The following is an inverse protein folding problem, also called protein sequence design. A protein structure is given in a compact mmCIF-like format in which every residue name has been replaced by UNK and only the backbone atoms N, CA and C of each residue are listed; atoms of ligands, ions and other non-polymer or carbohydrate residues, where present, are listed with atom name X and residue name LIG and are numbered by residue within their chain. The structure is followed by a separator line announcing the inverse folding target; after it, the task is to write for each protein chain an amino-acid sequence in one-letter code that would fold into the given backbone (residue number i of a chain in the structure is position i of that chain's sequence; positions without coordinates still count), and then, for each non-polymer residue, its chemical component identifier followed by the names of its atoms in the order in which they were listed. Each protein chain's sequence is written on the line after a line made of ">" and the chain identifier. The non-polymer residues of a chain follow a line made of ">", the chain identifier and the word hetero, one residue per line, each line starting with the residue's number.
data_IF_936950006854
#
_entry.id   IF_936950006854
#
_cell.length_a   1.000
_cell.length_b   1.000
_cell.length_c   1.000
_cell.angle_alpha   90.00
_cell.angle_beta   90.00
_cell.angle_gamma   90.00
#
_symmetry.space_group_name_H-M   'P 1'
#
loop_
_entity.id
_entity.type
_entity.pdbx_description
1 polymer ?
#
# COMPACT_ATOMS: atom_id res chain seq x y z
N UNK A 1 14.04 -34.18 -41.08
CA UNK A 1 14.67 -33.40 -41.61
C UNK A 1 14.44 -32.47 -40.10
N UNK A 2 15.60 -32.14 -40.07
CA UNK A 2 15.58 -30.56 -39.40
C UNK A 2 16.03 -29.25 -39.90
N UNK A 3 15.55 -28.73 -40.87
CA UNK A 3 15.49 -27.34 -41.80
C UNK A 3 15.95 -26.34 -40.51
N UNK A 4 17.14 -25.54 -41.10
CA UNK A 4 17.28 -24.09 -40.27
C UNK A 4 15.89 -23.53 -40.37
N UNK A 5 15.80 -22.42 -39.75
CA UNK A 5 14.77 -20.98 -40.04
C UNK A 5 15.49 -20.24 -40.99
N UNK A 6 14.34 -19.18 -41.21
CA UNK A 6 14.25 -18.48 -42.67
C UNK A 6 14.36 -18.86 -43.91
N UNK A 7 14.99 -18.21 -45.24
CA UNK A 7 14.45 -18.60 -46.90
C UNK A 7 14.88 -19.73 -47.28
N UNK A 8 14.62 -20.66 -47.57
CA UNK A 8 14.46 -22.14 -48.26
C UNK A 8 14.20 -21.82 -49.81
N UNK A 9 14.62 -22.09 -50.59
CA UNK A 9 14.24 -22.56 -52.47
C UNK A 9 13.67 -23.89 -52.28
N UNK A 10 12.56 -24.24 -52.40
CA UNK A 10 11.91 -25.35 -52.74
C UNK A 10 11.77 -25.75 -54.37
N UNK A 11 12.64 -26.74 -54.95
CA UNK A 11 12.86 -27.10 -56.64
C UNK A 11 12.29 -28.21 -56.36
N UNK A 12 11.08 -27.93 -57.73
CA UNK A 12 10.46 -28.94 -57.61
C UNK A 12 11.02 -29.41 -59.74
N UNK A 13 11.42 -30.22 -59.71
CA UNK A 13 11.84 -30.66 -61.18
C UNK A 13 10.85 -31.97 -61.92
N UNK A 14 10.13 -31.57 -62.72
CA UNK A 14 9.86 -32.86 -63.99
C UNK A 14 10.71 -33.30 -64.80
N UNK A 15 10.94 -34.32 -64.92
CA UNK A 15 11.78 -35.01 -65.77
C UNK A 15 11.67 -35.02 -67.37
N UNK A 16 10.30 -34.71 -67.63
CA UNK A 16 9.45 -34.87 -68.26
C UNK A 16 9.60 -36.49 -69.19
N UNK A 17 8.84 -36.61 -70.37
CA UNK A 17 7.67 -37.52 -70.51
C UNK A 17 7.72 -37.29 -72.38
N UNK A 18 7.33 -38.31 -72.71
CA UNK A 18 7.48 -38.87 -74.93
C UNK A 18 6.87 -37.59 -75.50
N UNK A 19 5.81 -36.93 -74.37
CA UNK A 19 4.48 -35.47 -74.91
C UNK A 19 4.73 -34.31 -74.19
N UNK A 20 5.58 -34.35 -72.97
CA UNK A 20 5.66 -33.28 -72.14
C UNK A 20 7.67 -32.76 -71.94
N UNK A 21 7.72 -31.31 -71.61
CA UNK A 21 9.20 -30.87 -72.23
C UNK A 21 9.45 -31.21 -70.19
N UNK A 22 10.63 -31.50 -70.27
CA UNK A 22 11.52 -31.37 -68.41
C UNK A 22 11.16 -29.77 -68.33
N UNK A 23 10.45 -29.23 -67.25
CA UNK A 23 10.33 -28.19 -66.64
C UNK A 23 10.92 -28.28 -65.12
N UNK A 24 11.59 -26.77 -64.40
CA UNK A 24 11.93 -26.46 -63.14
C UNK A 24 10.70 -25.37 -62.77
N UNK A 25 10.37 -25.52 -61.42
CA UNK A 25 9.73 -24.66 -60.84
C UNK A 25 10.17 -24.81 -59.32
N UNK A 26 10.81 -23.26 -58.98
CA UNK A 26 11.17 -22.41 -57.93
C UNK A 26 10.47 -22.24 -57.34
N UNK A 27 9.97 -22.44 -55.83
CA UNK A 27 9.20 -21.23 -54.72
C UNK A 27 10.41 -21.16 -53.77
N UNK A 28 10.35 -19.96 -53.22
CA UNK A 28 10.87 -19.43 -52.30
C UNK A 28 9.33 -19.52 -50.80
N UNK A 29 10.64 -20.57 -49.92
CA UNK A 29 9.14 -20.45 -48.48
C UNK A 29 10.17 -19.67 -47.42
N UNK A 30 9.62 -19.27 -46.65
CA UNK A 30 10.17 -19.45 -45.12
C UNK A 30 10.01 -20.09 -43.89
N UNK A 31 10.44 -20.74 -43.18
CA UNK A 31 10.29 -21.42 -41.84
C UNK A 31 10.58 -20.95 -40.91
N UNK A 32 9.72 -21.20 -40.51
CA UNK A 32 9.75 -20.16 -38.97
C UNK A 32 10.58 -21.45 -37.41
N UNK A 33 10.68 -20.90 -36.31
CA UNK A 33 10.70 -21.85 -35.50
C UNK A 33 10.27 -21.40 -34.35
N UNK A 34 9.25 -22.21 -33.51
CA UNK A 34 8.65 -22.39 -32.30
C UNK A 34 9.72 -22.11 -31.15
N UNK A 35 9.59 -21.47 -30.09
CA UNK A 35 10.26 -21.82 -28.83
C UNK A 35 9.67 -22.64 -27.87
N UNK A 36 10.61 -22.67 -26.57
CA UNK A 36 9.89 -23.43 -25.48
C UNK A 36 10.60 -22.84 -24.00
N UNK A 37 9.83 -23.14 -23.35
CA UNK A 37 10.05 -22.46 -22.24
C UNK A 37 10.72 -23.51 -20.92
N UNK A 38 11.66 -23.00 -20.36
CA UNK A 38 12.16 -23.58 -19.36
C UNK A 38 12.68 -22.51 -17.93
N UNK A 39 11.72 -22.31 -17.33
CA UNK A 39 11.44 -21.69 -16.07
C UNK A 39 12.49 -22.28 -14.94
N UNK A 40 13.27 -21.59 -13.57
CA UNK A 40 12.95 -22.24 -12.31
C UNK A 40 12.16 -21.85 -11.85
N UNK A 41 12.34 -23.37 -11.20
CA UNK A 41 10.77 -23.23 -9.87
C UNK A 41 11.75 -22.42 -8.88
N UNK A 42 10.87 -21.44 -8.42
CA UNK A 42 11.34 -21.14 -7.22
C UNK A 42 10.29 -20.58 -6.14
N UNK A 43 10.05 -20.47 -4.77
CA UNK A 43 9.32 -19.97 -3.96
C UNK A 43 8.87 -18.76 -4.04
N UNK A 44 8.53 -18.21 -5.46
CA UNK A 44 8.46 -16.73 -5.19
C UNK A 44 7.42 -16.12 -4.38
N UNK A 45 7.92 -16.02 -2.82
CA UNK A 45 6.90 -15.55 -1.88
C UNK A 45 7.64 -13.91 -1.81
N UNK A 46 6.63 -13.01 -2.39
CA UNK A 46 7.30 -11.26 -2.74
C UNK A 46 6.05 -11.06 -1.58
N UNK A 47 6.80 -9.33 -1.50
CA UNK A 47 6.51 -8.51 -0.75
C UNK A 47 5.89 -7.26 -1.47
N UNK A 48 4.54 -6.93 -2.00
CA UNK A 48 3.91 -5.94 -2.55
C UNK A 48 4.65 -4.82 -1.99
N UNK A 49 4.81 -3.76 -3.49
CA UNK A 49 5.72 -2.62 -3.20
C UNK A 49 6.98 -2.42 -2.51
N UNK A 50 7.70 -3.87 -2.37
CA UNK A 50 8.74 -4.07 -1.77
C UNK A 50 10.26 -4.08 -2.81
N UNK A 51 10.72 -3.28 -2.65
CA UNK A 51 12.42 -3.93 -3.53
C UNK A 51 13.28 -5.02 -2.91
N UNK A 52 13.27 -5.08 -1.56
CA UNK A 52 13.96 -5.88 -0.62
C UNK A 52 13.62 -7.41 -1.13
N UNK A 53 11.82 -7.59 -1.58
CA UNK A 53 11.37 -8.85 -1.97
C UNK A 53 10.39 -8.58 -2.82
N UNK A 54 11.29 -8.67 -4.34
CA UNK A 54 10.44 -8.53 -5.62
C UNK A 54 10.53 -9.77 -6.33
N UNK A 55 9.51 -9.63 -7.47
CA UNK A 55 8.80 -10.61 -8.48
C UNK A 55 10.54 -10.96 -8.86
N UNK A 56 10.96 -12.48 -9.13
CA UNK A 56 11.94 -12.96 -9.58
C UNK A 56 11.50 -13.77 -10.56
N UNK A 57 11.76 -13.72 -12.16
CA UNK A 57 11.66 -14.82 -13.12
C UNK A 57 12.95 -15.31 -13.45
N UNK A 58 12.98 -16.32 -13.46
CA UNK A 58 14.27 -16.61 -14.26
C UNK A 58 14.30 -18.09 -14.72
N UNK A 59 14.93 -17.80 -16.10
CA UNK A 59 14.40 -19.49 -17.40
C UNK A 59 15.39 -18.96 -18.29
N UNK A 60 15.26 -20.18 -19.45
CA UNK A 60 16.17 -20.29 -20.25
C UNK A 60 14.64 -20.32 -21.84
N UNK A 61 14.89 -19.78 -22.71
CA UNK A 61 14.27 -20.44 -23.90
C UNK A 61 14.82 -21.03 -25.18
N UNK A 62 14.58 -22.01 -25.25
CA UNK A 62 14.80 -23.30 -26.60
C UNK A 62 14.24 -23.33 -28.14
N UNK A 63 14.77 -23.43 -28.67
CA UNK A 63 14.44 -22.76 -30.40
C UNK A 63 13.94 -24.53 -30.57
N UNK A 64 12.97 -24.80 -30.93
CA UNK A 64 12.06 -25.79 -31.55
C UNK A 64 12.00 -25.98 -32.80
N UNK A 65 12.23 -26.69 -33.46
CA UNK A 65 12.44 -27.02 -34.51
C UNK A 65 13.41 -26.82 -35.69
N UNK A 66 14.04 -26.09 -35.01
CA UNK A 66 15.73 -25.47 -35.89
C UNK A 66 17.16 -25.73 -35.37
N UNK A 67 17.87 -25.58 -34.39
CA UNK A 67 19.12 -25.15 -34.12
C UNK A 67 19.55 -26.40 -32.82
N UNK A 68 18.21 -26.06 -31.71
CA UNK A 68 17.66 -26.52 -30.45
C UNK A 68 18.85 -25.56 -29.61
N UNK A 69 19.30 -24.23 -29.72
CA UNK A 69 19.99 -23.25 -29.09
C UNK A 69 19.21 -22.59 -28.70
N UNK A 70 19.78 -22.26 -26.74
CA UNK A 70 18.77 -21.15 -26.28
C UNK A 70 19.09 -20.00 -26.90
N UNK A 71 17.70 -19.43 -27.26
CA UNK A 71 16.92 -17.67 -27.92
C UNK A 71 17.14 -16.63 -27.19
N UNK A 72 18.26 -15.79 -27.50
CA UNK A 72 18.64 -14.25 -26.95
C UNK A 72 17.88 -13.19 -27.30
N UNK A 73 17.59 -12.61 -26.45
CA UNK A 73 17.13 -10.86 -27.08
C UNK A 73 15.62 -11.22 -27.46
N UNK A 74 15.05 -11.74 -27.23
CA UNK A 74 13.24 -12.08 -27.64
C UNK A 74 12.39 -10.84 -26.63
N UNK A 75 11.90 -10.34 -27.38
CA UNK A 75 10.84 -9.27 -26.23
C UNK A 75 10.05 -10.12 -25.69
N UNK A 76 10.15 -9.75 -24.43
CA UNK A 76 9.67 -10.09 -23.10
C UNK A 76 8.52 -9.53 -22.27
N UNK A 77 7.01 -9.92 -22.22
CA UNK A 77 6.35 -8.93 -22.14
C UNK A 77 5.39 -9.63 -20.56
N UNK A 78 5.52 -9.48 -19.40
CA UNK A 78 4.65 -9.92 -18.00
C UNK A 78 3.36 -9.09 -18.20
N UNK A 79 2.53 -10.56 -17.98
CA UNK A 79 1.22 -9.66 -17.98
C UNK A 79 0.97 -10.65 -16.33
N UNK A 80 -0.21 -9.77 -15.20
CA UNK A 80 -1.34 -10.25 -14.78
C UNK A 80 -2.52 -9.78 -15.05
N UNK A 81 -2.96 -10.92 -15.32
CA UNK A 81 -4.27 -11.44 -15.93
C UNK A 81 -4.31 -10.35 -17.64
N UNK A 82 -4.79 -8.99 -17.56
CA UNK A 82 -4.61 -8.01 -18.48
C UNK A 82 -3.76 -7.37 -18.20
N UNK A 83 -3.04 -6.56 -17.57
CA UNK A 83 -2.40 -5.73 -17.44
C UNK A 83 -0.70 -6.17 -17.51
N UNK A 84 -0.11 -4.99 -18.48
CA UNK A 84 0.88 -5.18 -19.02
C UNK A 84 2.28 -4.65 -17.08
N UNK A 85 3.06 -5.60 -16.95
CA UNK A 85 3.53 -5.25 -16.05
C UNK A 85 4.75 -4.46 -16.05
N UNK A 86 5.19 -4.16 -17.20
CA UNK A 86 6.29 -3.14 -17.65
C UNK A 86 7.73 -3.49 -17.44
N UNK A 87 7.81 -4.55 -18.39
CA UNK A 87 9.22 -5.50 -17.65
C UNK A 87 10.24 -4.98 -19.02
N UNK A 88 10.15 -4.59 -19.98
CA UNK A 88 10.89 -3.96 -20.87
C UNK A 88 12.59 -3.48 -20.93
N UNK A 89 12.85 -3.29 -19.62
CA UNK A 89 13.80 -2.57 -19.10
C UNK A 89 14.74 -3.24 -18.25
N UNK A 90 13.82 -3.87 -17.39
CA UNK A 90 14.20 -5.03 -16.58
C UNK A 90 14.37 -6.64 -16.94
N UNK A 91 14.19 -7.06 -18.30
CA UNK A 91 14.99 -8.38 -18.96
C UNK A 91 16.45 -8.19 -19.10
N UNK A 92 17.39 -9.11 -18.48
CA UNK A 92 18.90 -9.37 -18.09
C UNK A 92 18.84 -10.35 -18.67
N UNK A 93 19.39 -10.34 -19.80
CA UNK A 93 20.03 -11.64 -20.69
C UNK A 93 21.85 -12.50 -20.36
N UNK A 94 21.88 -13.40 -20.03
CA UNK A 94 23.06 -13.63 -19.41
C UNK A 94 23.96 -14.23 -20.57
N UNK A 95 24.94 -14.37 -20.89
CA UNK A 95 26.04 -14.73 -21.64
C UNK A 95 26.11 -16.62 -22.23
N UNK A 96 25.01 -17.32 -21.15
CA UNK A 96 24.78 -18.66 -21.41
C UNK A 96 23.59 -19.07 -22.14
N UNK A 97 22.07 -17.76 -22.83
CA UNK A 97 20.99 -17.73 -23.06
C UNK A 97 20.22 -17.83 -21.84
N UNK A 98 20.24 -18.10 -20.41
CA UNK A 98 19.26 -17.41 -19.26
C UNK A 98 18.86 -15.73 -19.52
N UNK A 99 17.72 -16.06 -19.25
CA UNK A 99 17.27 -14.42 -18.26
C UNK A 99 17.22 -14.41 -17.18
N UNK A 100 16.98 -13.41 -16.73
CA UNK A 100 16.67 -13.03 -15.53
C UNK A 100 15.46 -11.65 -15.26
N UNK A 101 14.42 -11.61 -14.80
CA UNK A 101 13.35 -10.47 -14.76
C UNK A 101 13.47 -10.04 -13.19
N UNK A 102 13.98 -8.82 -13.10
CA UNK A 102 13.31 -8.69 -11.36
C UNK A 102 12.31 -6.98 -11.51
N UNK A 103 11.03 -7.64 -10.88
CA UNK A 103 10.04 -6.45 -10.66
C UNK A 103 9.37 -5.97 -8.86
N UNK A 104 9.72 -4.48 -8.43
CA UNK A 104 8.94 -4.66 -7.73
C UNK A 104 7.42 -4.93 -7.98
N UNK A 105 6.43 -5.59 -7.27
CA UNK A 105 5.37 -5.84 -7.37
C UNK A 105 4.63 -4.49 -7.16
N UNK A 106 3.65 -4.11 -7.98
CA UNK A 106 3.01 -3.12 -7.87
C UNK A 106 1.84 -2.84 -6.70
N UNK A 107 1.54 -1.59 -6.46
CA UNK A 107 0.63 -1.66 -5.51
C UNK A 107 -1.13 -2.14 -5.46
N UNK A 108 -1.07 -1.63 -6.60
CA UNK A 108 -2.62 -2.51 -6.99
C UNK A 108 -2.42 -3.69 -7.11
N UNK A 109 -1.44 -4.77 -6.80
CA UNK A 109 -1.63 -6.48 -6.82
C UNK A 109 -2.20 -6.77 -5.94
N UNK A 110 -3.32 -7.60 -5.74
CA UNK A 110 -3.66 -8.23 -4.92
C UNK A 110 -2.75 -9.46 -4.28
N UNK A 111 -3.62 -9.20 -3.09
CA UNK A 111 -2.61 -10.32 -2.16
C UNK A 111 -3.08 -11.65 -2.13
N UNK A 112 -2.34 -12.83 -1.82
CA UNK A 112 -2.31 -14.08 -2.18
C UNK A 112 -1.76 -14.65 -3.76
N UNK A 113 -1.94 -15.62 -4.31
CA UNK A 113 -1.49 -16.32 -4.91
C UNK A 113 -2.04 -15.79 -6.31
N UNK A 114 -1.26 -15.74 -7.14
CA UNK A 114 -1.30 -14.69 -8.09
C UNK A 114 -0.64 -16.01 -9.65
N UNK A 115 -1.23 -15.76 -10.50
CA UNK A 115 -0.71 -16.50 -11.90
C UNK A 115 -0.30 -15.27 -12.95
N UNK A 116 1.09 -15.22 -12.95
CA UNK A 116 1.61 -14.10 -14.12
C UNK A 116 1.91 -15.17 -15.30
N UNK A 117 1.86 -14.39 -16.43
CA UNK A 117 1.49 -14.67 -18.01
C UNK A 117 2.97 -13.78 -18.67
N UNK A 118 3.90 -15.08 -18.88
CA UNK A 118 5.32 -14.51 -19.30
C UNK A 118 4.95 -14.66 -21.28
N UNK A 119 5.18 -13.61 -22.06
CA UNK A 119 4.84 -13.85 -23.12
C UNK A 119 5.97 -13.49 -23.91
N UNK A 120 7.05 -14.31 -24.80
CA UNK A 120 8.11 -13.81 -26.03
C UNK A 120 6.76 -13.53 -27.27
N UNK A 121 7.04 -11.82 -27.87
CA UNK A 121 6.50 -11.47 -29.27
C UNK A 121 7.49 -12.62 -30.00
N UNK A 122 6.51 -12.46 -31.38
CA UNK A 122 7.22 -12.69 -32.63
C UNK A 122 8.14 -12.20 -32.89
N UNK A 123 9.13 -12.44 -33.86
CA UNK A 123 10.49 -12.12 -34.11
C UNK A 123 10.47 -11.96 -35.05
N UNK A 124 9.54 -11.45 -36.59
CA UNK A 124 10.31 -11.67 -37.84
C UNK A 124 11.55 -11.48 -38.17
N UNK A 125 12.60 -10.34 -37.87
CA UNK A 125 13.92 -10.83 -38.28
C UNK A 125 14.67 -11.93 -38.53
N UNK A 126 14.14 -12.63 -37.18
CA UNK A 126 14.75 -13.88 -37.18
C UNK A 126 14.28 -14.94 -36.68
N UNK A 127 12.94 -15.16 -37.39
CA UNK A 127 11.56 -16.10 -37.81
C UNK A 127 11.71 -16.72 -36.91
N UNK A 128 11.40 -16.09 -35.65
CA UNK A 128 10.83 -17.01 -34.38
C UNK A 128 9.36 -16.89 -34.09
N UNK A 129 8.08 -17.89 -33.89
CA UNK A 129 6.73 -17.84 -33.52
C UNK A 129 6.79 -17.17 -31.66
N UNK A 130 6.37 -16.27 -31.56
CA UNK A 130 5.76 -15.87 -30.03
C UNK A 130 5.10 -17.39 -29.27
N UNK A 131 5.44 -17.08 -27.66
CA UNK A 131 4.46 -17.86 -27.47
C UNK A 131 4.44 -17.63 -25.70
N UNK A 132 3.47 -18.30 -24.94
CA UNK A 132 3.67 -17.92 -23.31
C UNK A 132 3.42 -18.85 -22.53
N UNK A 133 3.90 -18.69 -21.07
CA UNK A 133 4.21 -19.41 -20.20
C UNK A 133 3.23 -18.92 -18.82
N UNK A 134 3.00 -19.87 -18.06
CA UNK A 134 2.66 -19.38 -17.28
C UNK A 134 3.37 -19.64 -15.54
N UNK A 135 3.46 -18.75 -14.97
CA UNK A 135 4.25 -18.92 -13.42
C UNK A 135 3.47 -18.59 -12.28
N UNK A 136 3.59 -18.92 -10.84
CA UNK A 136 3.07 -18.96 -9.78
C UNK A 136 3.86 -18.08 -9.01
N UNK A 137 3.05 -16.79 -8.13
CA UNK A 137 4.00 -16.18 -7.17
C UNK A 137 2.86 -15.89 -6.20
N UNK A 138 3.24 -16.05 -5.02
CA UNK A 138 2.55 -15.61 -3.54
C UNK A 138 3.08 -14.06 -3.01
N UNK A 139 1.61 -13.28 -3.23
CA UNK A 139 2.03 -11.97 -2.92
C UNK A 139 1.64 -11.45 -1.32
N UNK A 140 2.61 -11.12 -0.60
CA UNK A 140 2.67 -11.09 0.94
C UNK A 140 2.22 -9.20 0.72
N UNK A 141 1.59 -8.50 1.57
CA UNK A 141 1.51 -7.13 1.97
C UNK A 141 1.86 -6.89 3.28
N UNK A 142 2.63 -5.94 3.51
CA UNK A 142 2.91 -5.16 4.87
C UNK A 142 1.50 -4.37 5.22
N UNK A 143 1.22 -5.01 6.39
CA UNK A 143 0.06 -4.35 7.39
C UNK A 143 0.65 -3.69 8.49
N UNK A 144 0.14 -2.73 8.93
CA UNK A 144 -0.02 -1.64 10.47
C UNK A 144 -1.31 -2.26 10.95
N UNK A 145 -1.22 -2.98 12.14
CA UNK A 145 -2.10 -3.31 12.95
C UNK A 145 -1.97 -2.56 14.16
N UNK A 146 -3.49 -1.78 14.36
CA UNK A 146 -3.93 -1.48 15.49
C UNK A 146 -5.24 -2.14 16.31
N UNK A 147 -4.70 -2.26 17.92
CA UNK A 147 -5.71 -3.38 18.50
C UNK A 147 -6.26 -2.93 19.51
N UNK A 148 -7.23 -3.13 20.23
CA UNK A 148 -7.68 -2.79 21.27
C UNK A 148 -8.63 -3.62 21.73
N UNK A 149 -9.25 -3.23 23.33
CA UNK A 149 -10.32 -4.25 24.00
C UNK A 149 -11.05 -2.85 24.78
N UNK A 150 -12.71 -3.17 25.16
CA UNK A 150 -13.23 -2.17 25.16
C UNK A 150 -13.09 -2.39 26.80
N UNK A 151 -13.56 -1.59 27.58
CA UNK A 151 -13.64 -1.62 29.37
C UNK A 151 -15.22 -2.75 29.71
N UNK A 152 -14.97 -3.40 30.42
CA UNK A 152 -16.09 -4.30 31.13
C UNK A 152 -16.44 -3.57 32.15
N UNK A 153 -18.45 -3.55 31.98
CA UNK A 153 -18.77 -3.18 32.82
C UNK A 153 -18.43 -4.04 33.79
N UNK A 154 -18.55 -3.66 35.24
CA UNK A 154 -19.03 -4.74 36.79
C UNK A 154 -20.41 -5.64 36.46
N UNK A 155 -19.83 -6.90 36.51
CA UNK A 155 -20.81 -8.27 36.02
C UNK A 155 -21.19 -8.16 35.10
N UNK A 156 -20.49 -7.77 33.77
CA UNK A 156 -20.35 -7.22 32.36
C UNK A 156 -20.53 -9.23 32.11
N UNK A 157 -21.60 -9.53 30.74
CA UNK A 157 -21.61 -10.94 30.73
C UNK A 157 -20.52 -10.25 29.52
N UNK A 158 -20.15 -9.33 28.72
CA UNK A 158 -19.37 -9.61 27.55
C UNK A 158 -18.19 -8.80 27.43
N UNK A 159 -17.01 -9.51 26.66
CA UNK A 159 -15.92 -8.66 26.43
C UNK A 159 -15.55 -8.83 24.83
N UNK A 160 -15.44 -7.28 24.71
CA UNK A 160 -15.28 -6.74 22.98
C UNK A 160 -14.02 -6.46 22.81
N UNK A 161 -12.96 -7.30 22.44
CA UNK A 161 -12.05 -6.64 21.47
C UNK A 161 -11.85 -6.59 19.84
N UNK A 162 -11.15 -5.40 19.46
CA UNK A 162 -10.65 -5.37 18.00
C UNK A 162 -9.47 -4.97 17.61
N UNK A 163 -9.78 -5.51 16.26
CA UNK A 163 -8.15 -5.33 15.38
C UNK A 163 -8.85 -4.56 14.20
N UNK A 164 -7.63 -3.67 13.54
CA UNK A 164 -8.22 -3.25 13.13
C UNK A 164 -6.72 -3.44 11.93
N UNK A 165 -6.42 -3.97 10.68
CA UNK A 165 -5.11 -3.74 9.88
C UNK A 165 -4.87 -2.38 9.14
N UNK A 166 -4.26 -1.27 8.19
CA UNK A 166 -4.18 -0.69 7.35
C UNK A 166 -2.50 -1.35 6.74
N UNK A 167 -3.09 -1.43 5.34
CA UNK A 167 -1.82 -2.01 4.24
C UNK A 167 -1.11 -0.78 4.05
N UNK A 168 0.48 -0.65 4.84
CA UNK A 168 1.89 -0.23 5.05
C UNK A 168 1.82 0.56 3.27
N UNK A 169 1.55 0.27 2.67
CA UNK A 169 2.27 0.59 1.42
C UNK A 169 0.92 1.44 0.49
N UNK A 170 -0.08 1.32 0.78
CA UNK A 170 -1.15 1.91 0.17
C UNK A 170 -2.14 2.77 0.64
N UNK A 171 -2.09 2.41 2.47
CA UNK A 171 -2.99 3.13 3.71
C UNK A 171 -4.15 2.77 3.41
N UNK A 172 -4.98 1.73 2.36
CA UNK A 172 -5.65 1.24 2.41
C UNK A 172 -5.97 0.35 3.94
N UNK A 173 -7.27 -0.16 3.46
CA UNK A 173 -7.86 -1.27 4.54
C UNK A 173 -7.31 -2.66 4.67
N UNK A 174 -6.78 -3.36 5.09
CA UNK A 174 -6.42 -4.73 5.30
C UNK A 174 -7.31 -5.80 5.42
N UNK A 175 -8.21 -5.64 4.18
CA UNK A 175 -9.15 -6.55 4.14
C UNK A 175 -9.57 -8.16 4.01
N UNK A 176 -9.52 -9.15 4.42
CA UNK A 176 -9.52 -10.91 3.95
C UNK A 176 -8.64 -11.17 5.10
N UNK A 177 -8.08 -10.36 6.28
CA UNK A 177 -7.12 -11.26 6.81
C UNK A 177 -7.30 -12.09 8.20
N UNK A 178 -7.57 -13.00 8.48
CA UNK A 178 -7.37 -13.77 8.78
C UNK A 178 -6.92 -13.11 10.71
N UNK A 179 -7.66 -13.37 11.50
CA UNK A 179 -7.26 -12.81 12.71
C UNK A 179 -7.98 -13.57 13.89
N UNK A 180 -7.13 -13.89 15.06
CA UNK A 180 -7.84 -14.53 16.15
C UNK A 180 -7.21 -14.37 17.51
N UNK A 181 -8.60 -14.26 18.32
CA UNK A 181 -7.99 -13.60 19.92
C UNK A 181 -8.89 -14.46 20.93
N UNK A 182 -7.44 -14.90 21.63
CA UNK A 182 -7.93 -15.42 23.17
C UNK A 182 -8.17 -14.85 24.29
N UNK A 183 -9.31 -14.78 24.67
CA UNK A 183 -9.61 -14.58 25.84
C UNK A 183 -9.32 -15.54 27.04
N UNK A 184 -8.55 -15.03 27.78
CA UNK A 184 -8.05 -16.04 29.25
C UNK A 184 -7.80 -15.25 30.11
N UNK A 185 -7.97 -16.04 31.60
CA UNK A 185 -7.73 -15.26 33.34
C UNK A 185 -6.23 -15.78 33.42
N UNK A 186 -5.79 -15.34 34.45
CA UNK A 186 -4.29 -16.04 35.42
C UNK A 186 -4.19 -17.03 35.48
N UNK A 187 -4.89 -17.80 35.82
CA UNK A 187 -4.93 -19.25 35.72
C UNK A 187 -4.99 -20.45 34.54
N UNK A 188 -4.96 -19.48 33.32
CA UNK A 188 -5.51 -20.33 32.19
C UNK A 188 -6.40 -21.16 32.43
N UNK A 189 -7.38 -21.43 33.28
CA UNK A 189 -8.59 -21.79 33.82
C UNK A 189 -9.68 -21.53 32.65
N UNK A 190 -9.68 -20.16 32.31
CA UNK A 190 -10.71 -19.67 31.29
C UNK A 190 -9.80 -19.52 30.50
N UNK A 191 -9.96 -20.34 29.15
CA UNK A 191 -9.40 -19.60 27.47
C UNK A 191 -10.99 -20.08 26.38
N UNK A 192 -10.78 -19.25 25.86
CA UNK A 192 -11.97 -18.71 24.87
C UNK A 192 -11.04 -18.20 23.52
N UNK A 193 -11.17 -18.93 22.25
CA UNK A 193 -10.96 -18.47 21.35
C UNK A 193 -11.69 -18.35 19.97
N UNK A 194 -11.65 -16.80 19.45
CA UNK A 194 -12.80 -16.44 18.21
C UNK A 194 -11.45 -16.09 17.01
N UNK A 195 -12.02 -16.99 16.36
CA UNK A 195 -11.26 -16.80 14.92
C UNK A 195 -12.28 -15.83 14.10
N UNK A 196 -11.45 -15.12 13.19
CA UNK A 196 -12.52 -14.02 12.33
C UNK A 196 -11.47 -13.37 11.11
N UNK A 197 -11.89 -13.19 10.05
CA UNK A 197 -11.56 -12.31 9.17
C UNK A 197 -11.72 -10.84 8.58
N UNK A 198 -11.15 -9.82 9.00
CA UNK A 198 -11.04 -8.71 8.73
C UNK A 198 -12.20 -8.59 7.59
N UNK A 199 -13.21 -7.06 7.66
CA UNK A 199 -13.81 -6.80 6.61
C UNK A 199 -13.52 -5.90 5.67
N UNK A 200 -14.05 -5.31 4.55
CA UNK A 200 -13.48 -4.16 3.59
C UNK A 200 -12.81 -2.99 4.54
N UNK A 201 -13.55 -2.29 5.86
CA UNK A 201 -13.14 -1.33 5.64
C UNK A 201 -11.95 -1.72 7.18
N UNK A 202 -11.01 -3.17 6.70
CA UNK A 202 -10.13 -3.33 7.46
C UNK A 202 -9.97 -3.90 8.83
N UNK A 203 -10.85 -4.07 9.36
CA UNK A 203 -11.40 -4.45 11.07
C UNK A 203 -12.14 -5.64 10.92
N UNK A 204 -11.77 -6.23 12.66
CA UNK A 204 -13.00 -7.36 13.21
C UNK A 204 -13.07 -7.10 14.67
N UNK A 205 -14.41 -7.58 14.95
CA UNK A 205 -14.22 -7.18 16.24
C UNK A 205 -14.82 -8.80 16.84
N UNK A 206 -14.35 -9.33 17.78
CA UNK A 206 -14.41 -10.24 18.72
C UNK A 206 -15.07 -9.80 19.60
N UNK A 207 -16.79 -10.69 19.56
CA UNK A 207 -17.33 -10.40 21.03
C UNK A 207 -17.51 -11.88 21.74
N UNK A 208 -16.76 -11.79 22.91
CA UNK A 208 -16.41 -12.91 23.84
C UNK A 208 -18.25 -12.49 24.74
N UNK A 209 -19.02 -13.57 24.78
CA UNK A 209 -20.42 -13.32 25.46
C UNK A 209 -20.37 -14.63 26.36
N UNK A 210 -20.73 -14.24 28.10
CA UNK A 210 -21.07 -15.31 29.01
C UNK A 210 -22.17 -15.91 28.74
N UNK A 211 -22.57 -16.88 28.66
CA UNK A 211 -23.98 -17.86 28.52
C UNK A 211 -24.48 -18.21 29.50
N UNK A 212 -25.38 -18.32 30.42
CA UNK A 212 -25.39 -18.92 31.43
C UNK A 212 -25.45 -20.61 31.38
N UNK A 213 -25.17 -21.28 32.00
CA UNK A 213 -24.82 -20.85 33.30
C UNK A 213 -23.43 -20.44 33.75
N UNK A 214 -22.47 -20.07 32.80
CA UNK A 214 -21.48 -19.13 33.01
C UNK A 214 -21.16 -18.23 33.68
N UNK A 215 -20.52 -17.99 34.89
CA UNK A 215 -21.27 -16.28 35.64
C UNK A 215 -20.11 -15.17 34.76
N UNK A 216 -20.64 -14.17 34.95
CA UNK A 216 -20.44 -13.04 33.70
C UNK A 216 -18.99 -12.72 34.15
N UNK A 217 -18.37 -12.33 32.52
CA UNK A 217 -16.68 -11.74 32.99
C UNK A 217 -16.15 -11.09 33.62
N UNK A 218 -17.42 -10.01 34.20
CA UNK A 218 -16.97 -9.01 34.76
C UNK A 218 -16.90 -9.26 36.09
N UNK A 219 -17.02 -10.69 36.82
CA UNK A 219 -17.21 -10.63 38.07
C UNK A 219 -15.74 -11.44 38.22
N UNK A 220 -14.77 -10.40 39.29
CA UNK A 220 -13.82 -10.54 39.66
C UNK A 220 -12.88 -11.89 40.47
N UNK A 221 -14.34 -12.18 41.30
CA UNK A 221 -14.41 -13.14 41.93
C UNK A 221 -14.17 -14.53 41.81
N UNK A 222 -14.78 -14.42 40.62
CA UNK A 222 -14.48 -16.11 39.69
C UNK A 222 -13.73 -16.32 38.42
N UNK A 223 -13.25 -14.80 37.93
CA UNK A 223 -11.92 -14.94 36.56
C UNK A 223 -11.05 -14.41 37.17
N UNK A 224 -11.01 -13.67 38.44
CA UNK A 224 -9.92 -12.54 38.68
C UNK A 224 -8.90 -11.51 37.13
N UNK A 225 -8.37 -11.09 37.12
CA UNK A 225 -7.67 -10.58 36.13
C UNK A 225 -7.95 -11.14 34.39
N UNK A 226 -8.55 -10.95 33.73
CA UNK A 226 -8.67 -11.15 32.03
C UNK A 226 -7.68 -10.20 30.91
N UNK A 227 -7.27 -11.45 30.45
CA UNK A 227 -6.36 -11.09 29.02
C UNK A 227 -6.73 -11.33 27.86
N UNK A 228 -6.59 -10.61 27.33
CA UNK A 228 -6.82 -11.20 25.70
C UNK A 228 -5.47 -10.74 24.90
N UNK A 229 -5.35 -12.00 23.99
CA UNK A 229 -4.24 -11.81 22.77
C UNK A 229 -4.68 -12.39 21.69
N UNK A 230 -4.42 -11.55 20.83
CA UNK A 230 -4.91 -11.27 19.42
C UNK A 230 -3.67 -11.47 18.37
N UNK A 231 -3.86 -12.58 17.41
CA UNK A 231 -2.31 -12.66 16.65
C UNK A 231 -3.14 -12.69 15.28
N UNK A 232 -2.46 -13.40 14.55
CA UNK A 232 -2.93 -13.94 12.93
C UNK A 232 -1.65 -14.85 12.51
N UNK A 233 -2.19 -15.51 11.68
CA UNK A 233 -1.74 -16.61 10.83
C UNK A 233 -1.91 -16.68 9.59
N UNK A 234 -2.64 -15.62 8.84
CA UNK A 234 -2.73 -15.06 7.77
C UNK A 234 -1.60 -15.14 6.88
N UNK A 235 -1.51 -15.96 6.20
CA UNK A 235 0.03 -15.91 5.12
C UNK A 235 0.03 -14.69 4.22
N UNK A 236 -1.15 -13.82 3.76
CA UNK A 236 -1.26 -12.97 3.01
C UNK A 236 -0.50 -11.62 3.63
N UNK A 237 -0.28 -11.56 4.89
CA UNK A 237 0.38 -10.31 5.86
C UNK A 237 1.87 -10.84 5.97
N UNK A 238 2.85 -9.77 6.01
CA UNK A 238 4.39 -10.31 6.38
C UNK A 238 4.72 -10.39 7.50
N UNK A 239 5.54 -11.53 7.77
CA UNK A 239 5.91 -12.50 8.84
C UNK A 239 5.98 -11.23 9.85
N UNK A 240 7.29 -10.27 9.62
CA UNK A 240 7.44 -9.01 10.84
C UNK A 240 6.08 -8.61 11.33
N UNK A 241 5.19 -8.63 10.13
CA UNK A 241 4.18 -7.80 10.90
C UNK A 241 3.02 -8.81 11.90
N UNK A 242 2.92 -10.05 11.11
CA UNK A 242 2.39 -10.91 11.75
C UNK A 242 2.72 -11.22 13.37
N UNK A 243 4.29 -11.11 13.57
CA UNK A 243 4.82 -10.87 15.35
C UNK A 243 4.05 -9.74 15.74
N UNK A 244 4.69 -8.58 15.36
CA UNK A 244 4.08 -7.65 15.76
C UNK A 244 2.95 -7.45 16.33
N UNK A 245 1.64 -8.14 15.47
CA UNK A 245 0.39 -8.27 15.81
C UNK A 245 0.16 -9.47 17.21
N UNK A 246 1.11 -10.01 17.53
CA UNK A 246 0.94 -10.68 18.59
C UNK A 246 0.85 -10.25 19.75
N UNK A 247 0.20 -9.68 20.40
CA UNK A 247 0.11 -8.63 21.41
C UNK A 247 -0.65 -9.36 22.39
N UNK A 248 -0.70 -8.75 23.76
CA UNK A 248 -1.64 -9.40 25.25
C UNK A 248 -1.77 -8.03 25.64
N UNK A 249 -3.43 -7.71 26.12
CA UNK A 249 -4.04 -6.20 26.44
C UNK A 249 -4.59 -6.79 27.77
N UNK A 250 -4.63 -6.23 28.89
CA UNK A 250 -5.16 -6.61 30.11
C UNK A 250 -6.93 -6.15 29.91
N UNK A 251 -7.94 -7.26 30.31
CA UNK A 251 -9.37 -6.28 30.14
C UNK A 251 -9.34 -5.64 31.26
N UNK A 252 -9.87 -4.28 31.12
CA UNK A 252 -9.90 -3.68 32.44
C UNK A 252 -11.65 -3.75 32.88
N UNK A 253 -11.87 -4.18 34.08
CA UNK A 253 -13.34 -4.41 34.48
C UNK A 253 -14.06 -3.37 35.50
N UNK A 254 -14.82 -2.87 35.80
CA UNK A 254 -15.04 -1.95 36.48
C UNK A 254 -15.38 -2.48 37.66
N UNK A 255 -14.98 -1.91 39.16
CA UNK A 255 -15.44 -2.39 40.15
C UNK A 255 -16.62 -1.59 40.89
N UNK A 256 -17.32 -2.30 41.78
CA UNK A 256 -18.56 -2.34 42.16
C UNK A 256 -18.38 -0.97 43.00
N UNK A 257 -17.17 -0.85 44.19
CA UNK A 257 -17.06 0.14 44.64
C UNK A 257 -16.67 1.76 43.63
N UNK A 258 -16.72 2.05 42.58
CA UNK A 258 -16.72 2.79 41.88
C UNK A 258 -18.40 3.49 41.19
N UNK A 259 -19.27 2.32 41.69
CA UNK A 259 -20.76 2.59 41.59
C UNK A 259 -21.20 3.01 43.01
N UNK A 260 -20.62 2.78 43.80
CA UNK A 260 -21.75 2.97 45.40
C UNK A 260 -21.10 4.89 45.86
N UNK A 261 -20.15 4.85 45.71
CA UNK A 261 -19.62 7.07 45.21
C UNK A 261 -20.52 7.49 44.09
N UNK A 262 -21.77 7.78 44.93
CA UNK A 262 -22.71 8.52 44.48
C UNK A 262 -22.38 9.46 42.79
N UNK A 263 -22.32 9.13 41.87
CA UNK A 263 -23.21 9.79 40.94
C UNK A 263 -24.16 9.12 40.36
N UNK A 264 -25.91 9.75 40.20
CA UNK A 264 -26.97 9.29 39.33
C UNK A 264 -27.13 8.74 38.20
N UNK A 265 -27.59 7.58 38.11
CA UNK A 265 -27.84 6.51 36.48
C UNK A 265 -27.70 7.79 35.24
N UNK A 266 -28.67 8.65 35.30
CA UNK A 266 -28.33 9.52 33.92
C UNK A 266 -27.32 10.31 33.93
N UNK A 267 -26.04 10.43 34.63
CA UNK A 267 -24.85 10.86 34.23
C UNK A 267 -23.96 10.20 33.59
N UNK A 268 -24.29 8.43 34.14
CA UNK A 268 -23.64 7.46 34.00
C UNK A 268 -23.45 7.25 31.93
N UNK A 269 -25.06 7.44 31.77
CA UNK A 269 -25.39 6.85 29.93
C UNK A 269 -25.12 8.47 29.36
N UNK A 270 -24.62 9.67 30.00
CA UNK A 270 -23.87 10.65 29.33
C UNK A 270 -22.23 10.96 29.07
N UNK A 271 -21.54 9.98 30.50
CA UNK A 271 -20.28 9.75 30.95
C UNK A 271 -19.80 9.07 29.44
N UNK A 272 -20.60 7.62 29.72
CA UNK A 272 -20.39 6.32 28.66
C UNK A 272 -20.50 6.94 26.81
N UNK A 273 -21.74 7.76 26.68
CA UNK A 273 -21.78 8.23 25.53
C UNK A 273 -20.82 9.33 25.26
N UNK A 274 -20.25 10.00 26.33
CA UNK A 274 -19.04 11.51 26.18
C UNK A 274 -18.04 10.92 26.16
N UNK A 275 -17.50 9.91 26.26
CA UNK A 275 -16.23 9.02 26.11
C UNK A 275 -16.14 8.23 25.25
N UNK A 276 -17.10 7.01 24.57
CA UNK A 276 -17.24 7.04 23.77
C UNK A 276 -17.47 8.14 22.25
N UNK A 277 -18.28 8.79 22.77
CA UNK A 277 -18.34 10.00 21.90
C UNK A 277 -16.94 11.17 21.54
N UNK A 278 -15.94 10.76 22.72
CA UNK A 278 -14.46 12.15 22.70
C UNK A 278 -13.33 10.82 22.15
N UNK A 279 -14.00 9.66 22.20
CA UNK A 279 -12.94 8.53 21.38
C UNK A 279 -13.20 8.69 20.17
N UNK A 280 -14.32 8.23 19.87
CA UNK A 280 -14.84 8.44 18.26
C UNK A 280 -14.28 9.71 17.70
N UNK A 281 -14.62 10.61 18.63
CA UNK A 281 -14.36 12.17 18.05
C UNK A 281 -12.83 12.31 17.75
N UNK A 282 -11.69 12.00 18.60
CA UNK A 282 -10.49 11.45 18.98
C UNK A 282 -9.72 11.05 17.74
N UNK A 283 -10.73 9.40 17.50
CA UNK A 283 -10.38 8.97 16.57
C UNK A 283 -10.52 9.54 14.99
N UNK A 284 -11.69 10.45 15.12
CA UNK A 284 -12.26 10.66 13.68
C UNK A 284 -11.53 11.76 13.60
N UNK A 285 -11.06 12.94 14.26
CA UNK A 285 -10.25 14.40 14.27
C UNK A 285 -8.53 13.95 14.06
N UNK A 286 -8.33 12.16 14.97
CA UNK A 286 -6.80 12.01 14.21
C UNK A 286 -6.81 11.50 13.38
N UNK A 287 -7.46 11.43 12.71
CA UNK A 287 -8.10 10.70 10.89
C UNK A 287 -7.68 11.69 10.31
N UNK A 288 -9.09 13.04 10.81
CA UNK A 288 -9.34 14.20 9.41
C UNK A 288 -7.65 14.80 9.56
N UNK A 289 -6.81 15.16 10.73
CA UNK A 289 -6.08 15.78 10.88
C UNK A 289 -4.43 15.50 10.67
N UNK A 290 -4.00 14.32 10.88
CA UNK A 290 -2.89 13.67 10.00
C UNK A 290 -2.86 13.69 8.04
N UNK A 291 -3.66 12.81 7.92
CA UNK A 291 -3.42 12.98 6.60
C UNK A 291 -3.42 14.30 5.81
N UNK A 292 -4.20 15.68 6.07
CA UNK A 292 -4.05 16.81 5.57
C UNK A 292 -2.86 17.15 5.88
N UNK A 293 -3.08 17.60 7.52
CA UNK A 293 -1.40 17.93 7.91
C UNK A 293 -0.14 17.01 7.15
N UNK A 294 0.38 16.01 7.10
CA UNK A 294 1.20 15.34 6.16
C UNK A 294 1.38 16.06 4.59
N UNK A 295 0.32 15.69 4.25
CA UNK A 295 0.13 16.38 2.25
C UNK A 295 0.40 17.88 2.99
N UNK A 296 0.20 18.35 3.75
CA UNK A 296 0.48 19.99 3.78
C UNK A 296 2.02 19.83 4.22
N UNK A 297 2.42 19.17 5.51
CA UNK A 297 4.16 18.94 5.50
C UNK A 297 4.82 18.93 3.95
N UNK A 298 4.52 18.14 3.61
CA UNK A 298 4.61 17.52 2.54
C UNK A 298 5.41 18.33 0.93
N UNK A 299 3.99 19.10 1.24
CA UNK A 299 4.61 20.63 0.04
C UNK A 299 5.07 21.41 0.89
N UNK A 300 4.94 21.58 2.06
CA UNK A 300 6.26 22.87 2.68
C UNK A 300 7.57 22.16 2.62
N UNK A 301 7.89 21.04 2.82
CA UNK A 301 9.17 20.76 2.81
C UNK A 301 9.96 20.31 1.21
N UNK A 302 8.80 20.06 0.36
CA UNK A 302 9.24 20.03 -1.01
C UNK A 302 9.33 21.87 -1.18
N UNK A 303 9.04 22.64 -1.64
CA UNK A 303 8.94 24.10 -1.39
C UNK A 303 9.96 24.64 -0.46
N UNK A 304 10.40 24.25 0.31
CA UNK A 304 11.66 24.40 1.16
C UNK A 304 12.97 24.41 0.74
N UNK A 305 12.64 22.96 -0.18
CA UNK A 305 13.69 22.09 -1.00
C UNK A 305 14.35 22.79 -2.30
N UNK A 306 13.43 23.18 -3.02
CA UNK A 306 13.08 24.02 -4.09
C UNK A 306 13.90 25.12 -4.17
N UNK A 307 13.46 25.77 -2.60
CA UNK A 307 14.19 27.22 -2.51
C UNK A 307 15.81 27.37 -2.08
N UNK A 308 15.97 26.53 -1.69
CA UNK A 308 17.06 25.63 -1.19
C UNK A 308 17.89 25.03 -2.39
N UNK A 309 17.39 24.79 -3.19
CA UNK A 309 18.05 24.08 -4.82
C UNK A 309 18.45 25.54 -5.49
N UNK A 310 17.73 26.66 -5.12
CA UNK A 310 17.90 27.99 -6.34
C UNK A 310 16.96 27.89 -7.47
N UNK A 311 15.50 27.17 -7.48
CA UNK A 311 15.17 27.45 -8.26
C UNK A 311 13.97 28.89 -7.99
N UNK A 312 13.38 29.15 -9.43
CA UNK A 312 12.50 30.51 -9.28
C UNK A 312 11.39 30.34 -8.38
N UNK A 313 12.23 31.82 -7.40
CA UNK A 313 11.25 31.93 -6.08
C UNK A 313 10.52 31.94 -6.25
N UNK A 314 10.07 32.90 -7.09
CA UNK A 314 8.22 32.80 -7.27
C UNK A 314 7.38 32.10 -7.44
N UNK A 315 8.17 31.22 -8.50
CA UNK A 315 7.06 29.81 -9.22
C UNK A 315 7.57 28.74 -7.90
N UNK A 316 7.87 28.72 -7.12
CA UNK A 316 7.88 27.89 -6.31
C UNK A 316 7.33 28.35 -5.02
N UNK A 317 6.68 29.42 -4.50
CA UNK A 317 6.25 29.73 -3.33
C UNK A 317 4.56 29.93 -3.89
N UNK A 318 4.54 30.22 -5.53
CA UNK A 318 2.99 30.22 -6.22
C UNK A 318 2.39 28.61 -6.29
N UNK A 319 3.40 27.95 -6.71
CA UNK A 319 3.24 26.53 -6.49
C UNK A 319 2.69 25.95 -4.97
N UNK A 320 3.72 26.05 -4.02
CA UNK A 320 3.20 25.80 -2.98
C UNK A 320 2.09 26.51 -2.70
N UNK A 321 1.22 27.60 -2.86
CA UNK A 321 0.15 27.84 -2.32
C UNK A 321 -1.22 27.45 -3.32
N UNK A 322 -0.66 26.95 -4.65
CA UNK A 322 -1.68 26.23 -5.10
C UNK A 322 -2.12 24.90 -4.80
N UNK A 323 -1.23 24.35 -4.83
CA UNK A 323 -0.61 22.90 -3.77
C UNK A 323 -1.48 23.23 -2.33
N UNK A 324 -1.82 23.33 -1.45
CA UNK A 324 -2.18 23.82 -0.34
C UNK A 324 -3.45 24.36 -0.73
N UNK A 325 -3.84 24.86 -1.20
CA UNK A 325 -5.48 25.36 -1.67
C UNK A 325 -5.74 24.00 -1.85
N UNK A 326 -5.48 23.35 -3.34
CA UNK A 326 -5.63 22.07 -4.04
C UNK A 326 -5.72 20.70 -2.41
N UNK A 327 -5.33 20.80 -1.44
CA UNK A 327 -5.39 20.08 -1.06
C UNK A 327 -6.28 20.39 0.16
N UNK A 328 -6.56 21.73 0.64
CA UNK A 328 -7.45 22.43 1.90
C UNK A 328 -8.71 22.28 1.01
N UNK A 329 -9.06 22.00 -0.08
CA UNK A 329 -10.37 22.07 -0.61
C UNK A 329 -11.13 20.33 -0.67
N UNK A 330 -9.46 19.55 -1.56
CA UNK A 330 -9.97 17.55 -0.98
C UNK A 330 -10.32 17.60 0.50
N UNK A 331 -9.82 17.89 1.01
CA UNK A 331 -10.07 17.96 2.82
C UNK A 331 -11.53 18.41 3.56
N UNK A 332 -12.34 19.53 2.69
CA UNK A 332 -13.77 19.94 3.01
C UNK A 332 -13.08 21.25 4.18
N UNK A 333 -11.68 21.51 4.09
CA UNK A 333 -11.71 22.67 4.70
C UNK A 333 -12.25 23.94 4.31
N UNK A 334 -11.72 24.14 2.60
CA UNK A 334 -12.66 24.77 1.99
C UNK A 334 -13.79 24.50 1.67
N UNK A 335 -14.94 25.37 0.92
CA UNK A 335 -16.19 25.03 0.36
C UNK A 335 -16.40 25.42 -1.16
N UNK A 336 -15.55 26.66 -1.30
CA UNK A 336 -15.52 27.11 -2.92
C UNK A 336 -14.24 27.10 -3.67
N UNK A 337 -14.52 27.57 -4.76
CA UNK A 337 -12.85 28.63 -5.62
C UNK A 337 -13.02 29.81 -4.57
N UNK A 338 -11.40 30.12 -3.84
CA UNK A 338 -11.19 31.27 -3.57
C UNK A 338 -11.85 32.55 -4.15
N UNK A 339 -12.52 33.23 -3.08
CA UNK A 339 -12.51 34.96 -3.07
C UNK A 339 -12.17 36.12 -2.21
N UNK A 340 -11.40 35.61 -0.97
CA UNK A 340 -10.84 36.58 -0.23
C UNK A 340 -9.33 35.70 0.90
N UNK A 341 -8.36 36.54 0.71
CA UNK A 341 -7.35 35.91 1.75
C UNK A 341 -7.22 35.57 3.43
N UNK A 342 -8.64 36.09 3.88
CA UNK A 342 -8.70 36.19 5.00
C UNK A 342 -9.95 34.62 5.36
N UNK A 343 -10.43 34.24 3.98
CA UNK A 343 -11.09 32.78 4.41
C UNK A 343 -9.60 31.49 3.78
N UNK A 344 -8.82 31.70 3.08
CA UNK A 344 -7.22 31.18 3.10
C UNK A 344 -6.85 30.94 4.55
N UNK A 345 -6.81 31.70 5.25
CA UNK A 345 -5.83 32.37 6.48
C UNK A 345 -6.83 31.41 7.62
N UNK A 346 -8.04 31.21 7.39
CA UNK A 346 -9.09 30.71 8.72
C UNK A 346 -8.87 29.18 8.16
N UNK A 347 -9.24 28.97 6.99
CA UNK A 347 -9.07 27.45 6.74
C UNK A 347 -7.30 27.17 6.90
N UNK A 348 -6.74 27.85 6.67
CA UNK A 348 -4.79 26.80 7.18
C UNK A 348 -5.39 26.98 8.97
N UNK A 349 -5.78 28.25 9.62
CA UNK A 349 -5.71 27.95 11.01
C UNK A 349 -6.57 26.91 11.47
N UNK A 350 -7.89 26.59 10.51
CA UNK A 350 -8.63 25.38 10.99
C UNK A 350 -8.15 23.90 10.62
N UNK A 351 -6.86 23.65 9.57
CA UNK A 351 -5.99 22.51 9.11
C UNK A 351 -5.26 22.62 10.05
N UNK A 352 -4.53 23.32 10.15
CA UNK A 352 -3.05 23.24 10.55
C UNK A 352 -3.13 24.04 12.11
N UNK A 353 -2.86 23.39 13.49
CA UNK A 353 -2.88 23.74 14.66
C UNK A 353 -1.56 25.04 15.21
N UNK A 354 -1.30 26.08 14.39
CA UNK A 354 -0.20 26.67 14.32
C UNK A 354 -0.09 27.73 14.73
N UNK A 355 0.70 28.62 15.08
CA UNK A 355 0.75 29.61 16.13
C UNK A 355 0.51 30.92 14.67
N UNK A 356 -0.05 32.01 15.73
CA UNK A 356 -0.45 32.93 14.68
C UNK A 356 0.87 33.64 14.09
N UNK A 357 1.82 33.68 14.92
CA UNK A 357 2.89 34.66 14.33
C UNK A 357 3.76 33.56 13.61
N UNK A 358 3.90 32.48 13.14
CA UNK A 358 4.27 31.49 12.11
C UNK A 358 3.41 31.63 10.74
N UNK A 359 1.91 31.99 10.85
CA UNK A 359 0.45 32.02 9.95
C UNK A 359 1.10 33.49 9.22
N UNK A 360 0.84 34.79 9.85
CA UNK A 360 1.06 36.28 9.59
C UNK A 360 2.77 36.05 8.59
N UNK A 361 3.74 34.95 8.98
CA UNK A 361 5.45 35.48 8.15
C UNK A 361 4.94 34.59 6.59
N UNK A 362 3.59 33.59 6.74
CA UNK A 362 3.59 32.51 5.91
C UNK A 362 2.85 33.67 5.02
N UNK A 363 1.78 33.94 5.41
CA UNK A 363 0.84 34.93 4.34
C UNK A 363 1.55 36.48 4.00
N UNK A 364 2.36 37.09 4.29
CA UNK A 364 3.26 37.76 4.18
C UNK A 364 4.04 37.27 2.72
N UNK A 365 4.85 36.20 2.59
CA UNK A 365 5.39 35.63 1.57
C UNK A 365 4.57 34.96 0.62
N UNK A 366 3.14 34.57 0.80
CA UNK A 366 2.30 34.31 -0.64
C UNK A 366 1.77 36.17 -1.05
N UNK A 367 1.47 36.85 -0.29
CA UNK A 367 0.76 38.31 -0.60
C UNK A 367 2.05 38.65 -1.48
N UNK A 368 3.31 38.90 -1.50
CA UNK A 368 3.98 39.17 -2.19
C UNK A 368 4.34 38.19 -3.09
N UNK A 369 4.58 37.59 -3.45
CA UNK A 369 4.58 36.20 -4.43
C UNK A 369 3.39 36.69 -4.85
N UNK A 370 2.48 36.84 -5.06
CA UNK A 370 0.90 36.96 -5.70
C UNK A 370 0.74 38.31 -6.22
N UNK A 371 1.34 39.31 -5.77
CA UNK A 371 0.71 40.92 -5.40
C UNK A 371 1.81 41.85 -5.90
N UNK A 372 3.04 41.55 -5.57
CA UNK A 372 3.92 42.16 -6.09
C UNK A 372 4.84 42.22 -7.47
N UNK A 373 5.26 43.71 -7.89
CA UNK A 373 5.59 43.60 -9.10
C UNK A 373 7.21 43.65 -9.40
N UNK A 374 7.69 43.47 -8.36
CA UNK A 374 9.22 43.53 -8.62
C UNK A 374 9.95 42.24 -8.20
N UNK A 375 10.86 41.69 -8.82
CA UNK A 375 11.85 40.72 -8.91
C UNK A 375 12.05 40.04 -7.04
N UNK A 376 11.41 38.86 -7.07
CA UNK A 376 11.61 38.34 -5.56
C UNK A 376 13.08 37.52 -5.58
N UNK A 377 14.12 38.87 -4.99
CA UNK A 377 15.63 38.73 -4.69
C UNK A 377 15.71 37.63 -3.42
N UNK A 378 17.05 37.53 -3.22
CA UNK A 378 17.69 36.58 -2.16
C UNK A 378 17.08 37.05 -0.95
N UNK A 379 17.06 37.92 -1.02
CA UNK A 379 16.24 38.55 1.06
C UNK A 379 14.62 37.73 0.81
N UNK A 380 14.03 37.87 0.16
CA UNK A 380 12.35 37.09 0.09
C UNK A 380 12.82 35.48 -0.24
N UNK A 381 13.78 35.13 -0.37
CA UNK A 381 13.80 33.60 -0.76
C UNK A 381 14.38 33.39 0.99
N UNK A 382 15.29 34.11 1.36
CA UNK A 382 15.65 33.81 2.83
C UNK A 382 14.33 33.99 3.89
N UNK A 383 13.46 35.11 3.65
CA UNK A 383 12.26 35.64 4.25
C UNK A 383 11.09 34.13 3.97
N UNK A 384 11.25 33.70 3.32
CA UNK A 384 10.43 32.27 2.89
C UNK A 384 10.86 31.22 3.57
N UNK A 385 11.65 30.84 3.20
CA UNK A 385 12.72 29.25 4.06
C UNK A 385 12.54 29.46 5.28
N UNK A 386 12.34 30.71 5.71
CA UNK A 386 12.14 30.75 7.52
C UNK A 386 10.80 31.15 7.60
N UNK A 387 9.98 31.47 6.88
CA UNK A 387 8.38 31.23 6.98
C UNK A 387 8.12 30.09 7.30
N UNK A 388 8.15 29.17 6.01
CA UNK A 388 7.93 27.72 5.72
C UNK A 388 8.83 26.93 6.73
N UNK A 389 10.03 26.61 7.16
CA UNK A 389 10.94 26.20 8.81
C UNK A 389 9.97 26.66 9.53
N UNK A 390 10.03 27.56 9.95
CA UNK A 390 8.51 27.74 11.18
C UNK A 390 7.54 27.06 11.28
N UNK A 391 6.56 26.93 9.93
CA UNK A 391 5.83 26.07 10.19
C UNK A 391 5.80 24.38 10.05
N UNK A 392 6.85 24.19 9.16
CA UNK A 392 7.04 22.99 9.18
C UNK A 392 7.87 22.30 10.89
N UNK A 393 8.99 23.20 11.55
CA UNK A 393 8.81 22.89 12.73
C UNK A 393 8.01 22.83 13.58
N UNK A 394 6.83 23.54 13.49
CA UNK A 394 5.93 23.55 15.00
C UNK A 394 4.93 21.88 14.05
N UNK A 395 4.84 21.67 13.06
CA UNK A 395 4.15 20.95 12.85
C UNK A 395 4.48 19.41 13.04
N UNK A 396 5.85 19.78 12.73
CA UNK A 396 6.41 18.62 14.09
C UNK A 396 7.06 18.05 15.44
N UNK A 397 6.82 19.60 16.30
CA UNK A 397 6.31 19.31 17.72
C UNK A 397 5.51 19.01 17.57
N UNK A 398 4.20 19.66 17.19
CA UNK A 398 2.78 18.61 17.34
C UNK A 398 2.74 17.56 17.05
N UNK A 399 3.33 16.61 16.51
CA UNK A 399 3.43 15.32 16.16
C UNK A 399 4.48 14.50 17.79
N UNK A 400 5.28 15.47 17.99
CA UNK A 400 5.92 14.50 19.01
C UNK A 400 4.90 14.83 20.56
N UNK A 401 4.31 15.77 20.51
CA UNK A 401 3.62 15.78 22.07
C UNK A 401 2.88 14.52 22.32
N UNK A 402 3.21 14.08 23.61
CA UNK A 402 2.17 13.07 23.76
C UNK A 402 1.37 13.67 25.05
N UNK A 403 0.22 14.33 24.57
CA UNK A 403 -0.73 14.81 25.17
C UNK A 403 -1.61 13.73 26.43
N UNK A 404 -1.35 14.60 27.37
CA UNK A 404 -1.38 14.12 28.92
C UNK A 404 -2.48 14.32 29.32
#
# INVERSE_FOLDING_TARGET
>A
MVSARGEHTLSAHYSGEASWLSTNSTTTLTTWADIDWQLVENENIIVRSSSSHPIIIEGRILEVGGSGNPVEMLDLILYWNQSDLGISEQVVWMGDGSFSIQLTAPQYMTAGEIILTLRAMDNTSRNFNGDQINTSIFVVIPVDFETGVEIVPYNGDRVIAWVKGTAKDTQLPASDIAVTAVLYNDSHGLSRTLTGRTGDNGSFWFEFASVPPMPPYGDGSTYGSLYIQINSTDEKVAEDDRERLETTMEVIVLSAGTIEDGISNWLYGGLIAGVLGAVAFVVYWRRRKQSAMSELADVFAYTAELLAAGDETREAIFNCYESLCAILMRHRFLRRDFETVREFEMAIRKALPINEEALVALDSVFEEARYSRHEMGEAHKSQAQDALGRVLGQIDELAEVPLR
#
